data_IF_081326848265
#
_entry.id   IF_081326848265
#
_cell.length_a   1.000
_cell.length_b   1.000
_cell.length_c   1.000
_cell.angle_alpha   90.00
_cell.angle_beta   90.00
_cell.angle_gamma   90.00
#
_symmetry.space_group_name_H-M   'P 1'
#
loop_
_entity.id
_entity.type
_entity.pdbx_description
1 polymer ?
#
# COMPACT_ATOMS: atom_id res chain seq x y z
N UNK A 1 12.37 22.81 -26.13
CA UNK A 1 12.41 21.74 -25.15
C UNK A 1 13.55 21.78 -24.40
N UNK A 2 13.80 22.35 -23.58
CA UNK A 2 15.25 21.94 -22.50
C UNK A 2 15.76 20.29 -22.71
N UNK A 3 17.22 20.19 -22.85
CA UNK A 3 17.66 18.81 -22.80
C UNK A 3 17.43 18.09 -21.32
N UNK A 4 17.06 17.15 -21.59
CA UNK A 4 16.80 16.63 -20.21
C UNK A 4 18.61 16.67 -19.50
N UNK A 5 19.08 17.16 -17.93
CA UNK A 5 19.96 17.37 -17.33
C UNK A 5 20.47 15.80 -17.64
N UNK A 6 22.27 15.63 -16.74
CA UNK A 6 22.88 14.36 -16.87
C UNK A 6 22.25 13.65 -15.57
N UNK A 7 22.00 14.68 -14.65
CA UNK A 7 21.23 14.14 -13.22
C UNK A 7 20.01 13.41 -13.43
N UNK A 8 18.76 13.92 -14.44
CA UNK A 8 17.66 13.53 -14.54
C UNK A 8 17.68 11.99 -15.53
N UNK A 9 18.54 11.85 -16.13
CA UNK A 9 18.52 10.66 -16.93
C UNK A 9 19.62 9.70 -16.37
N UNK A 10 20.62 10.05 -15.60
CA UNK A 10 20.72 9.19 -14.33
C UNK A 10 19.57 8.66 -13.62
N UNK A 11 18.85 9.64 -12.87
CA UNK A 11 17.52 9.27 -11.85
C UNK A 11 16.53 7.93 -12.47
N UNK A 12 16.46 8.77 -14.06
CA UNK A 12 15.56 7.55 -14.79
C UNK A 12 15.87 6.09 -14.61
N UNK A 13 17.04 5.99 -15.39
CA UNK A 13 17.98 4.92 -15.18
C UNK A 13 17.63 4.40 -13.60
N UNK A 14 18.30 4.89 -12.27
CA UNK A 14 17.83 3.95 -11.52
C UNK A 14 16.60 3.60 -10.91
N UNK A 15 15.64 4.72 -11.64
CA UNK A 15 14.36 4.20 -11.04
C UNK A 15 13.54 2.93 -11.47
N UNK A 16 14.40 2.33 -12.88
CA UNK A 16 14.51 0.97 -13.56
C UNK A 16 14.54 0.06 -12.80
N UNK A 17 16.10 0.13 -11.90
CA UNK A 17 16.53 -0.68 -11.06
C UNK A 17 15.82 -0.74 -9.75
N UNK A 18 14.95 -0.39 -9.34
CA UNK A 18 14.27 -0.19 -7.90
C UNK A 18 12.89 -0.83 -8.47
N UNK A 19 12.92 -1.47 -10.16
CA UNK A 19 11.81 -2.33 -10.23
C UNK A 19 13.04 -3.85 -10.54
N UNK A 20 14.31 -4.17 -10.70
CA UNK A 20 14.51 -5.00 -11.15
C UNK A 20 14.47 -5.96 -10.46
N UNK A 21 14.92 -7.71 -10.80
CA UNK A 21 14.52 -8.63 -10.27
C UNK A 21 15.25 -9.06 -9.26
N UNK A 22 16.70 -8.83 -9.18
CA UNK A 22 17.53 -9.13 -8.18
C UNK A 22 17.30 -8.34 -6.98
N UNK A 23 17.11 -8.61 -5.66
CA UNK A 23 16.92 -7.85 -4.73
C UNK A 23 17.99 -6.88 -4.38
N UNK A 24 19.07 -7.33 -4.52
CA UNK A 24 20.66 -6.05 -3.82
C UNK A 24 20.51 -5.09 -4.76
N UNK A 25 20.23 -5.38 -6.15
CA UNK A 25 19.79 -4.69 -7.16
C UNK A 25 18.96 -3.74 -7.09
N UNK A 26 17.81 -3.74 -6.49
CA UNK A 26 16.96 -3.43 -6.03
C UNK A 26 17.02 -2.36 -4.78
N UNK A 27 17.73 -2.84 -4.12
CA UNK A 27 17.80 -2.18 -2.46
C UNK A 27 18.50 -0.92 -2.34
N UNK A 28 19.99 -1.12 -3.47
CA UNK A 28 20.78 -0.66 -3.75
C UNK A 28 20.26 0.67 -4.60
N UNK A 29 19.61 0.55 -5.72
CA UNK A 29 18.94 1.66 -6.33
C UNK A 29 17.81 2.21 -5.58
N UNK A 30 16.85 1.61 -4.84
CA UNK A 30 16.06 2.11 -3.80
C UNK A 30 16.72 3.71 -3.18
N UNK A 31 17.80 2.86 -2.05
CA UNK A 31 18.53 3.99 -1.30
C UNK A 31 18.93 4.85 -1.85
N UNK A 32 19.69 4.85 -3.04
CA UNK A 32 19.57 6.30 -3.79
C UNK A 32 18.95 7.10 -4.31
N UNK A 33 17.73 6.54 -4.89
CA UNK A 33 16.86 6.95 -5.11
C UNK A 33 16.04 7.71 -3.86
N UNK A 34 16.07 6.97 -2.63
CA UNK A 34 15.87 8.05 -1.56
C UNK A 34 16.45 9.04 -0.83
N UNK A 35 17.84 9.25 -1.33
CA UNK A 35 18.41 10.28 -0.66
C UNK A 35 18.18 11.17 -1.39
N UNK A 36 18.22 10.78 -2.93
CA UNK A 36 17.97 11.94 -4.03
C UNK A 36 16.41 12.24 -3.61
N UNK A 37 15.65 11.75 -3.39
CA UNK A 37 13.93 12.34 -2.70
C UNK A 37 14.15 13.92 -1.89
N UNK A 38 15.33 12.98 -0.81
CA UNK A 38 15.32 13.75 0.48
C UNK A 38 15.86 15.00 0.35
N UNK A 39 16.51 15.29 -0.89
CA UNK A 39 17.19 16.66 -1.58
C UNK A 39 16.51 17.74 -1.79
N UNK A 40 14.90 16.77 -2.44
CA UNK A 40 14.03 17.93 -2.58
C UNK A 40 13.95 18.21 -4.31
N UNK A 41 14.75 18.06 -5.00
CA UNK A 41 14.78 18.22 -6.35
C UNK A 41 13.88 17.24 -7.40
N UNK A 42 13.90 16.29 -6.97
CA UNK A 42 13.43 14.99 -7.64
C UNK A 42 12.01 14.39 -7.29
N UNK A 43 11.63 14.48 -6.11
CA UNK A 43 10.38 14.07 -5.17
C UNK A 43 9.06 14.15 -5.76
N UNK A 44 8.75 15.09 -6.86
CA UNK A 44 7.27 14.64 -7.56
C UNK A 44 7.34 13.44 -8.91
N UNK A 45 8.80 13.27 -9.57
CA UNK A 45 9.39 12.52 -10.17
C UNK A 45 9.38 11.38 -10.00
N UNK A 46 9.77 11.05 -8.20
CA UNK A 46 10.27 9.88 -7.82
C UNK A 46 8.88 8.86 -7.17
N UNK A 47 8.02 9.91 -6.45
CA UNK A 47 6.74 9.69 -6.00
C UNK A 47 5.81 9.47 -7.60
N UNK A 48 5.47 10.56 -8.67
CA UNK A 48 4.49 9.55 -9.54
C UNK A 48 5.11 8.38 -10.42
N UNK A 49 6.68 8.29 -10.62
CA UNK A 49 7.18 6.94 -10.71
C UNK A 49 6.57 5.79 -9.97
N UNK A 50 6.63 5.86 -8.67
CA UNK A 50 6.11 4.57 -7.63
C UNK A 50 4.93 4.75 -7.84
N UNK A 51 4.09 5.60 -7.70
CA UNK A 51 2.58 5.31 -8.00
C UNK A 51 2.05 4.99 -9.36
N UNK A 52 2.84 5.10 -10.40
CA UNK A 52 2.47 4.42 -11.57
C UNK A 52 2.93 3.16 -11.86
N UNK A 53 4.45 2.37 -10.56
CA UNK A 53 4.57 1.20 -10.33
C UNK A 53 3.04 0.68 -9.93
N UNK A 54 2.54 1.06 -8.71
CA UNK A 54 1.37 1.05 -7.43
C UNK A 54 0.30 0.54 -9.04
N UNK A 55 -0.11 1.49 -9.27
CA UNK A 55 -1.25 1.43 -10.43
C UNK A 55 -1.02 0.42 -11.16
N UNK A 56 0.04 -0.11 -11.56
CA UNK A 56 0.14 -1.11 -12.49
C UNK A 56 -0.73 -2.54 -11.90
N UNK A 57 -1.23 -2.56 -10.82
CA UNK A 57 -1.71 -3.78 -9.75
C UNK A 57 -3.36 -3.70 -10.25
N UNK A 58 -4.09 -2.71 -10.77
CA UNK A 58 -5.29 -2.72 -10.90
C UNK A 58 -5.13 -3.15 -12.65
N UNK A 59 -4.36 -3.99 -13.26
CA UNK A 59 -4.10 -4.08 -14.56
C UNK A 59 -4.57 -5.73 -14.12
N UNK A 60 -5.68 -6.75 -14.94
CA UNK A 60 -5.91 -7.94 -14.90
C UNK A 60 -4.94 -8.43 -15.33
N UNK A 61 -3.48 -7.98 -16.01
CA UNK A 61 -2.18 -8.84 -16.46
C UNK A 61 -0.90 -7.74 -16.08
N UNK A 62 0.26 -8.78 -15.80
CA UNK A 62 1.04 -7.88 -15.82
C UNK A 62 1.63 -7.24 -17.12
N UNK A 63 1.80 -5.43 -16.94
CA UNK A 63 2.03 -5.28 -17.94
C UNK A 63 3.54 -5.59 -18.57
N UNK A 64 3.92 -5.52 -20.04
CA UNK A 64 5.17 -5.41 -20.84
C UNK A 64 5.98 -5.14 -20.12
N UNK A 65 5.91 -3.52 -19.75
CA UNK A 65 7.10 -2.82 -19.12
C UNK A 65 7.92 -3.79 -17.72
N UNK A 66 7.24 -4.60 -17.06
CA UNK A 66 8.19 -5.32 -15.77
C UNK A 66 9.11 -5.87 -16.44
N UNK A 67 9.06 -6.20 -17.40
CA UNK A 67 9.77 -7.56 -18.34
C UNK A 67 11.49 -6.23 -19.09
N UNK A 68 12.03 -7.28 -19.13
CA UNK A 68 13.00 -7.40 -20.05
C UNK A 68 14.32 -7.74 -19.43
N UNK A 69 15.16 -7.57 -20.20
CA UNK A 69 16.91 -8.48 -19.87
C UNK A 69 17.43 -7.18 -18.57
N UNK A 70 17.05 -6.02 -18.78
CA UNK A 70 17.23 -4.82 -18.02
C UNK A 70 16.81 -5.12 -16.89
N UNK A 71 15.91 -5.24 -16.50
CA UNK A 71 15.04 -6.10 -15.38
C UNK A 71 15.33 -7.31 -14.70
N UNK A 72 16.26 -8.05 -15.14
CA UNK A 72 16.64 -9.65 -14.79
C UNK A 72 15.61 -10.53 -14.95
N UNK A 73 14.16 -9.98 -15.96
CA UNK A 73 12.64 -10.41 -16.05
C UNK A 73 12.77 -10.81 -17.91
N UNK A 74 13.70 -11.67 -18.34
CA UNK A 74 13.19 -11.14 -19.48
C UNK A 74 12.47 -12.30 -21.09
N UNK A 75 11.03 -12.86 -19.56
CA UNK A 75 10.01 -13.91 -20.30
C UNK A 75 9.48 -12.65 -19.81
N UNK A 76 8.31 -12.38 -20.62
CA UNK A 76 6.43 -11.74 -20.30
C UNK A 76 5.97 -12.94 -19.37
N UNK A 77 5.83 -12.50 -18.29
CA UNK A 77 4.15 -13.47 -17.73
C UNK A 77 2.93 -12.53 -17.93
N UNK A 78 2.16 -13.10 -18.17
CA UNK A 78 0.57 -12.99 -18.32
C UNK A 78 -0.16 -13.20 -16.92
N UNK A 79 0.34 -13.84 -15.87
CA UNK A 79 -0.31 -14.07 -14.46
C UNK A 79 0.36 -13.21 -13.52
N UNK A 80 -0.02 -12.27 -12.69
CA UNK A 80 0.46 -11.82 -11.63
C UNK A 80 0.72 -13.12 -10.17
N UNK A 81 2.03 -12.74 -10.14
CA UNK A 81 2.79 -13.63 -9.14
C UNK A 81 3.07 -12.54 -7.89
N UNK A 82 3.63 -13.48 -6.50
CA UNK A 82 3.88 -12.68 -5.95
C UNK A 82 4.90 -11.51 -5.84
N UNK A 83 5.76 -11.97 -6.58
CA UNK A 83 7.53 -11.57 -6.91
C UNK A 83 7.30 -10.07 -7.44
N UNK A 84 6.28 -10.55 -8.49
CA UNK A 84 6.15 -9.29 -9.52
C UNK A 84 5.44 -7.89 -8.48
N UNK A 85 4.09 -8.60 -7.71
CA UNK A 85 2.90 -7.56 -7.00
C UNK A 85 4.17 -6.73 -5.98
N UNK A 86 5.18 -7.20 -5.33
CA UNK A 86 6.21 -7.02 -4.20
C UNK A 86 6.96 -6.09 -4.72
N UNK A 87 7.62 -6.36 -6.41
CA UNK A 87 8.53 -5.22 -7.11
C UNK A 87 7.50 -4.13 -7.52
N UNK A 88 6.53 -4.42 -7.89
CA UNK A 88 5.21 -3.16 -8.00
C UNK A 88 5.11 -2.19 -7.06
N UNK A 89 4.86 -2.80 -5.25
CA UNK A 89 4.97 -2.20 -4.54
C UNK A 89 6.33 -1.56 -3.43
N UNK A 90 7.52 -2.26 -4.06
CA UNK A 90 8.98 -1.36 -3.52
C UNK A 90 9.45 -0.26 -3.41
N UNK A 91 9.45 0.79 -3.88
CA UNK A 91 9.37 2.00 -3.65
C UNK A 91 8.44 2.86 -3.61
N UNK A 92 7.30 2.22 -3.80
CA UNK A 92 6.04 2.94 -2.97
C UNK A 92 5.79 3.04 -1.80
N UNK A 93 6.07 1.57 -1.44
CA UNK A 93 6.26 1.47 0.62
C UNK A 93 7.40 2.00 1.15
N UNK A 94 8.52 1.94 0.05
CA UNK A 94 9.54 2.48 0.90
C UNK A 94 9.53 4.47 1.02
N UNK A 95 8.57 5.30 0.36
CA UNK A 95 8.29 6.26 0.45
C UNK A 95 6.93 6.41 1.42
N UNK A 96 6.58 5.79 1.54
CA UNK A 96 4.78 6.27 2.61
C UNK A 96 5.25 6.69 3.42
N UNK A 97 6.22 6.37 4.60
CA UNK A 97 6.48 6.67 5.95
C UNK A 97 7.12 8.27 5.54
N UNK A 98 7.51 8.67 4.41
CA UNK A 98 8.09 9.56 4.39
C UNK A 98 6.99 10.70 3.61
N UNK A 99 5.90 9.85 3.14
CA UNK A 99 5.20 10.77 2.65
C UNK A 99 3.35 10.21 2.49
N UNK A 100 2.58 10.31 3.79
CA UNK A 100 1.53 9.78 3.70
C UNK A 100 0.33 10.27 3.08
N UNK A 101 0.48 11.61 2.59
CA UNK A 101 -0.38 11.63 1.15
C UNK A 101 -0.59 10.73 0.33
N UNK A 102 0.47 9.60 -0.02
CA UNK A 102 0.41 8.48 -0.76
C UNK A 102 -0.53 7.19 -0.36
N UNK A 103 -0.84 7.28 0.42
CA UNK A 103 -2.05 6.81 1.18
C UNK A 103 -3.36 6.51 0.58
N UNK A 104 -3.84 7.63 0.10
CA UNK A 104 -5.07 7.55 -0.99
C UNK A 104 -5.03 6.97 -2.38
N UNK A 105 -3.60 7.07 -2.62
CA UNK A 105 -3.49 5.95 -3.90
C UNK A 105 -3.39 4.72 -3.71
N UNK A 106 -2.62 4.18 -2.54
CA UNK A 106 -2.84 3.11 -2.28
C UNK A 106 -4.21 2.41 -1.87
N UNK A 107 -5.06 2.88 -1.05
CA UNK A 107 -6.89 3.13 -1.01
C UNK A 107 -6.89 2.61 -2.64
N UNK A 108 -7.14 3.77 -3.21
CA UNK A 108 -7.31 3.72 -4.88
C UNK A 108 -7.20 2.26 -5.31
N UNK A 109 -5.88 2.10 -5.21
CA UNK A 109 -5.01 0.73 -5.89
C UNK A 109 -5.87 -0.62 -5.33
N UNK A 110 -5.61 -0.20 -3.76
CA UNK A 110 -6.21 -1.49 -2.92
C UNK A 110 -7.81 -1.90 -3.18
N UNK A 111 -8.65 -0.76 -3.27
CA UNK A 111 -10.07 -1.06 -3.42
C UNK A 111 -10.58 -1.61 -4.92
N UNK A 112 -9.56 -1.06 -6.03
CA UNK A 112 -10.03 -1.65 -7.24
C UNK A 112 -9.54 -3.07 -7.71
N UNK A 113 -8.32 -3.13 -6.99
CA UNK A 113 -7.81 -4.40 -7.07
C UNK A 113 -8.88 -5.66 -6.59
N UNK A 114 -9.79 -5.27 -5.92
CA UNK A 114 -10.67 -6.17 -5.41
C UNK A 114 -11.97 -6.94 -6.18
N UNK A 115 -12.46 -5.90 -7.21
CA UNK A 115 -13.20 -5.88 -8.03
C UNK A 115 -12.45 -7.11 -9.33
N UNK A 116 -11.37 -7.23 -9.19
CA UNK A 116 -11.16 -8.07 -10.69
C UNK A 116 -10.99 -9.20 -10.16
N UNK A 117 -10.52 -9.77 -9.08
CA UNK A 117 -10.98 -11.16 -7.98
C UNK A 117 -12.20 -11.25 -8.31
N UNK A 118 -13.18 -10.79 -8.60
CA UNK A 118 -14.45 -11.67 -8.69
C UNK A 118 -14.56 -11.96 -10.13
N UNK A 119 -14.06 -11.27 -11.06
CA UNK A 119 -14.55 -11.82 -12.56
C UNK A 119 -13.47 -13.01 -13.06
N UNK A 120 -12.22 -13.27 -12.24
CA UNK A 120 -11.62 -14.54 -12.37
C UNK A 120 -11.43 -15.70 -11.96
N UNK A 121 -12.87 -15.52 -10.95
CA UNK A 121 -13.25 -16.67 -10.57
C UNK A 121 -14.14 -17.80 -11.14
N UNK A 122 -14.49 -17.24 -12.18
CA UNK A 122 -15.49 -18.40 -13.12
C UNK A 122 -14.73 -19.55 -14.10
N UNK A 123 -13.11 -18.89 -14.17
CA UNK A 123 -12.42 -19.60 -15.30
C UNK A 123 -11.29 -20.21 -14.98
N UNK A 124 -10.87 -20.48 -13.47
CA UNK A 124 -10.12 -20.83 -12.59
C UNK A 124 -10.39 -22.66 -12.45
N UNK A 125 -10.44 -23.42 -13.30
CA UNK A 125 -10.41 -24.54 -13.50
C UNK A 125 -8.69 -25.12 -13.37
N UNK A 126 -8.58 -25.51 -12.27
CA UNK A 126 -7.11 -25.75 -11.50
C UNK A 126 -6.72 -25.55 -10.50
N UNK A 127 -6.63 -25.84 -9.01
CA UNK A 127 -6.40 -25.98 -8.02
C UNK A 127 -4.95 -24.55 -7.70
N UNK A 128 -4.79 -23.56 -8.58
CA UNK A 128 -3.44 -22.78 -8.33
C UNK A 128 -4.68 -22.01 -7.35
N UNK A 129 -4.94 -21.47 -6.15
CA UNK A 129 -5.25 -20.37 -5.49
C UNK A 129 -4.70 -18.70 -6.35
N UNK A 130 -5.65 -18.26 -6.49
CA UNK A 130 -4.78 -17.10 -7.39
C UNK A 130 -4.49 -15.95 -6.12
N UNK A 131 -3.47 -15.67 -6.92
CA UNK A 131 -2.43 -15.03 -5.73
C UNK A 131 -3.38 -13.39 -5.71
N UNK A 132 -3.93 -13.03 -4.61
CA UNK A 132 -4.74 -11.68 -4.24
C UNK A 132 -3.82 -10.54 -4.55
N UNK A 133 -3.54 -9.94 -5.17
CA UNK A 133 -2.82 -8.53 -5.51
C UNK A 133 -2.82 -8.05 -3.73
N UNK A 134 -4.04 -7.74 -2.97
CA UNK A 134 -4.80 -7.41 -1.95
C UNK A 134 -3.74 -8.43 -0.85
N UNK A 135 -3.94 -9.08 -1.00
CA UNK A 135 -3.32 -10.11 0.37
C UNK A 135 -1.95 -9.65 0.10
N UNK A 136 -0.99 -9.72 -0.72
CA UNK A 136 0.33 -8.95 -1.27
C UNK A 136 0.47 -7.83 -0.26
N UNK A 137 -0.43 -7.14 -0.73
CA UNK A 137 -0.37 -5.66 -0.19
C UNK A 137 -0.41 -5.21 1.31
N UNK A 138 -1.44 -6.52 1.85
CA UNK A 138 -1.59 -6.10 3.17
C UNK A 138 -0.48 -6.93 4.37
N UNK A 139 0.43 -7.62 3.09
CA UNK A 139 1.56 -8.33 3.92
C UNK A 139 2.62 -7.36 4.05
N UNK A 140 3.00 -6.93 2.94
CA UNK A 140 4.24 -6.13 2.52
C UNK A 140 4.05 -4.66 3.32
N UNK A 141 2.52 -4.33 3.71
CA UNK A 141 2.45 -3.15 4.32
C UNK A 141 3.40 -3.01 5.49
N UNK A 142 3.07 -4.21 6.09
CA UNK A 142 3.69 -3.83 7.60
C UNK A 142 4.66 -3.19 8.11
N UNK A 143 6.23 -3.67 7.26
CA UNK A 143 6.93 -3.09 7.39
C UNK A 143 7.55 -1.66 6.90
N UNK A 144 6.70 -1.31 5.91
CA UNK A 144 6.00 0.12 5.84
C UNK A 144 5.43 1.18 6.66
N UNK A 145 4.86 0.68 6.71
CA UNK A 145 3.58 1.62 7.85
C UNK A 145 4.34 1.57 9.93
N UNK A 146 4.78 0.65 9.58
CA UNK A 146 5.02 0.38 11.40
C UNK A 146 6.14 2.17 11.96
N UNK A 147 6.51 2.86 10.72
CA UNK A 147 7.32 4.25 11.22
C UNK A 147 6.59 4.97 11.06
N UNK A 148 5.20 5.13 11.10
CA UNK A 148 4.20 6.22 10.65
C UNK A 148 3.62 6.48 11.97
N UNK A 149 3.79 7.76 12.58
CA UNK A 149 2.92 8.53 13.14
C UNK A 149 1.35 7.83 13.22
N UNK A 150 0.64 7.10 14.51
CA UNK A 150 -0.10 6.91 14.81
C UNK A 150 -1.54 7.87 14.91
N UNK A 151 -0.91 9.22 15.15
CA UNK A 151 -2.25 10.89 15.07
C UNK A 151 -1.72 11.25 13.75
N UNK A 152 -1.27 10.87 12.80
CA UNK A 152 -0.63 11.68 11.71
C UNK A 152 -2.25 12.14 10.64
N UNK A 153 -2.23 13.59 10.18
CA UNK A 153 -3.46 13.71 9.91
C UNK A 153 -3.80 13.13 8.52
N UNK A 154 -3.37 12.44 7.99
CA UNK A 154 -3.39 11.54 6.70
C UNK A 154 -4.32 10.43 7.01
N UNK A 155 -3.18 10.05 8.03
CA UNK A 155 -4.10 8.31 8.61
C UNK A 155 -5.85 9.00 9.08
N UNK A 156 -5.74 9.47 10.56
CA UNK A 156 -7.18 10.20 10.75
C UNK A 156 -8.13 10.52 9.23
N UNK A 157 -7.82 11.36 8.22
CA UNK A 157 -8.52 11.39 7.43
C UNK A 157 -8.86 10.52 6.52
N UNK A 158 -7.80 9.27 6.73
CA UNK A 158 -8.20 8.13 6.04
C UNK A 158 -8.98 7.22 6.62
N UNK A 159 -9.27 7.11 7.72
CA UNK A 159 -10.23 6.47 8.68
C UNK A 159 -11.49 7.21 8.29
N UNK A 160 -11.64 8.41 8.36
CA UNK A 160 -12.72 9.54 8.35
C UNK A 160 -13.29 9.10 7.37
N UNK A 161 -13.20 9.34 5.92
CA UNK A 161 -13.39 9.20 4.96
C UNK A 161 -13.79 7.78 4.50
N UNK A 162 -12.66 6.69 4.80
CA UNK A 162 -12.83 5.09 5.09
C UNK A 162 -13.34 4.93 3.21
N UNK A 163 -12.83 5.23 2.66
CA UNK A 163 -13.36 4.79 0.92
C UNK A 163 -13.83 3.47 0.90
N UNK A 164 -15.26 3.10 -0.18
CA UNK A 164 -15.81 1.17 0.04
C UNK A 164 -14.68 0.78 -0.49
N UNK A 165 -14.50 -0.45 0.15
CA UNK A 165 -13.62 -1.52 -0.12
C UNK A 165 -12.65 -1.04 0.60
N UNK A 166 -11.90 -0.20 1.28
CA UNK A 166 -11.16 0.13 2.03
C UNK A 166 -10.84 -0.17 3.25
N UNK A 167 -11.87 -1.10 3.75
CA UNK A 167 -12.12 -1.26 5.55
C UNK A 167 -10.89 -2.55 6.14
N UNK A 168 -10.64 -3.36 5.07
CA UNK A 168 -9.81 -4.36 5.44
C UNK A 168 -7.78 -3.88 5.80
N UNK A 169 -8.14 -2.61 4.58
CA UNK A 169 -6.70 -2.24 4.52
C UNK A 169 -6.01 -1.25 5.43
N UNK A 170 -7.75 -0.36 6.00
CA UNK A 170 -7.41 0.34 7.05
C UNK A 170 -7.38 -0.29 8.02
N UNK A 171 -8.18 -1.15 8.59
CA UNK A 171 -7.85 -1.73 9.92
C UNK A 171 -6.81 -2.83 10.10
N UNK A 172 -6.07 -3.11 8.95
CA UNK A 172 -4.75 -3.56 8.86
C UNK A 172 -3.26 -2.67 9.04
N UNK A 173 -3.60 -1.15 8.46
CA UNK A 173 -2.83 -0.40 8.67
C UNK A 173 -2.54 -0.16 10.56
N UNK A 174 -4.04 0.54 11.17
CA UNK A 174 -4.21 0.48 12.06
C UNK A 174 -3.48 -0.08 13.73
N UNK A 175 -4.29 -1.80 12.80
CA UNK A 175 -3.74 -2.74 13.58
C UNK A 175 -1.98 -2.89 13.64
N UNK A 176 -1.32 -2.65 12.93
CA UNK A 176 0.01 -2.60 13.13
C UNK A 176 0.96 -1.39 13.58
N UNK A 177 0.05 -0.21 13.73
CA UNK A 177 0.58 1.19 14.25
C UNK A 177 0.27 0.41 15.90
N UNK A 178 -1.32 -0.13 16.44
CA UNK A 178 -1.24 -0.12 17.45
C UNK A 178 -0.69 -1.08 18.19
N UNK A 179 -0.57 -2.66 17.31
CA UNK A 179 0.70 -3.37 17.73
C UNK A 179 2.07 -2.70 19.17
N UNK A 180 1.98 -1.53 18.67
CA UNK A 180 3.46 -0.86 19.55
C UNK A 180 3.12 0.07 20.26
N UNK A 181 1.74 1.52 19.88
CA UNK A 181 1.30 2.35 20.39
C UNK A 181 0.37 2.00 21.08
N UNK A 182 -0.52 2.54 22.13
CA UNK A 182 -1.71 2.77 22.77
C UNK A 182 -2.43 3.80 21.18
N UNK A 183 -3.76 3.59 21.00
CA UNK A 183 -4.47 4.21 19.88
C UNK A 183 -4.98 5.84 20.91
N UNK A 184 -4.66 6.78 20.30
CA UNK A 184 -5.39 7.80 20.45
C UNK A 184 -6.51 8.28 20.96
N UNK A 185 -7.10 8.66 21.49
CA UNK A 185 -8.88 9.19 21.98
C UNK A 185 -9.24 9.43 20.80
N UNK A 186 -8.67 10.44 19.56
CA UNK A 186 -9.39 11.07 18.81
C UNK A 186 -9.37 9.81 17.62
N UNK A 187 -8.26 8.87 17.44
CA UNK A 187 -8.19 7.79 16.38
C UNK A 187 -9.51 6.90 16.97
N UNK A 188 -9.68 6.31 18.18
CA UNK A 188 -10.65 6.01 18.75
C UNK A 188 -12.39 6.75 18.66
N UNK A 189 -12.17 7.53 18.79
CA UNK A 189 -13.43 8.08 18.35
C UNK A 189 -13.66 8.27 16.74
N UNK A 190 -13.05 8.41 15.94
CA UNK A 190 -13.50 8.15 14.53
C UNK A 190 -13.18 6.62 13.83
N UNK A 191 -13.17 6.06 14.73
CA UNK A 191 -13.58 4.39 14.80
C UNK A 191 -14.87 4.27 15.13
N UNK A 192 -15.19 4.82 16.03
CA UNK A 192 -16.51 4.68 16.74
C UNK A 192 -17.41 5.02 15.65
N UNK A 193 -17.22 6.18 15.15
CA UNK A 193 -18.05 7.25 14.19
C UNK A 193 -18.45 6.31 13.10
N UNK A 194 -17.13 5.59 12.83
CA UNK A 194 -17.10 4.55 10.91
C UNK A 194 -17.88 3.49 11.65
N UNK A 195 -17.88 2.90 12.88
CA UNK A 195 -18.50 1.63 13.23
C UNK A 195 -20.27 2.16 13.01
N UNK A 196 -20.37 3.50 13.50
CA UNK A 196 -21.70 3.84 13.60
C UNK A 196 -22.67 4.29 12.36
N UNK A 197 -21.63 4.85 11.23
CA UNK A 197 -21.87 5.43 10.40
C UNK A 197 -22.46 4.26 8.88
N UNK A 198 -21.10 3.86 8.69
CA UNK A 198 -21.29 2.50 7.67
C UNK A 198 -21.65 1.26 7.73
N UNK A 199 -21.29 0.22 8.69
CA UNK A 199 -21.10 -0.85 8.59
C UNK A 199 -21.44 -2.03 9.96
N UNK A 200 -21.53 -1.37 10.74
CA UNK A 200 -21.95 -1.86 12.47
C UNK A 200 -21.60 -3.08 12.47
N UNK A 201 -19.96 -3.76 11.46
CA UNK A 201 -19.45 -4.70 12.28
C UNK A 201 -18.32 -4.26 13.04
N UNK A 202 -18.45 -5.28 14.04
CA UNK A 202 -17.36 -5.28 15.32
C UNK A 202 -16.59 -5.10 15.08
N UNK A 203 -16.10 -5.62 14.03
CA UNK A 203 -14.75 -6.21 13.47
C UNK A 203 -13.68 -4.94 13.17
N UNK A 204 -14.62 -3.60 12.99
CA UNK A 204 -13.83 -2.11 13.01
C UNK A 204 -12.95 -2.09 14.23
N UNK A 205 -13.90 -2.46 15.34
CA UNK A 205 -12.77 -1.99 16.68
C UNK A 205 -11.57 -2.66 17.16
N UNK A 206 -11.75 -3.55 16.56
CA UNK A 206 -10.42 -4.36 17.32
C UNK A 206 -9.49 -4.06 17.31
N UNK A 207 -8.81 -3.08 16.04
CA UNK A 207 -7.65 -2.53 16.17
C UNK A 207 -7.60 -1.56 17.77
N UNK A 208 -8.51 -0.66 18.28
CA UNK A 208 -8.48 0.23 18.84
C UNK A 208 -9.11 0.03 20.15
N UNK A 209 -9.19 -1.31 20.38
CA UNK A 209 -10.04 -1.45 21.84
C UNK A 209 -9.22 -1.83 22.57
N UNK A 210 -7.82 -1.93 22.73
CA UNK A 210 -6.51 -1.53 23.22
C UNK A 210 -7.11 0.04 24.29
N UNK A 211 -7.77 1.25 23.54
CA UNK A 211 -7.55 2.77 23.76
C UNK A 211 -9.46 2.82 23.87
N UNK A 212 -10.08 2.08 24.03
CA UNK A 212 -11.54 1.87 24.67
C UNK A 212 -11.70 2.01 26.02
N UNK A 213 -12.87 2.66 26.73
CA UNK A 213 -13.12 2.51 28.07
C UNK A 213 -13.31 1.03 28.19
N UNK A 214 -13.11 0.14 29.64
CA UNK A 214 -13.31 -0.87 30.06
C UNK A 214 -14.91 -1.16 29.98
N UNK A 215 -15.81 -0.25 30.65
CA UNK A 215 -17.20 -0.29 30.74
C UNK A 215 -18.10 -0.17 29.21
N UNK A 216 -17.24 0.37 28.01
CA UNK A 216 -17.84 0.61 27.00
C UNK A 216 -17.72 -0.81 26.24
N UNK A 217 -16.39 -1.75 26.47
CA UNK A 217 -16.05 -2.89 26.09
C UNK A 217 -17.57 -3.86 26.71
N UNK A 218 -17.36 -3.98 27.61
CA UNK A 218 -18.19 -4.96 28.52
C UNK A 218 -19.75 -4.78 28.58
N UNK A 219 -20.10 -3.62 28.66
CA UNK A 219 -21.39 -3.54 28.33
C UNK A 219 -22.11 -3.61 26.97
N UNK A 220 -21.31 -4.07 26.18
CA UNK A 220 -21.82 -4.28 24.56
C UNK A 220 -22.09 -3.37 23.42
N UNK A 221 -22.48 -2.14 24.15
CA UNK A 221 -22.99 -1.02 23.67
C UNK A 221 -22.71 -1.09 22.37
N UNK A 222 -22.24 -1.95 21.44
CA UNK A 222 -21.82 -1.95 19.69
C UNK A 222 -22.10 -3.77 19.45
N UNK A 223 -22.68 -4.02 20.29
CA UNK A 223 -22.90 -5.80 20.08
C UNK A 223 -24.71 -5.67 19.99
N UNK A 224 -25.44 -4.96 20.13
CA UNK A 224 -26.34 -4.50 20.12
C UNK A 224 -27.47 -3.94 19.03
#
# INVERSE_FOLDING_TARGET
MKRPTKKLNFLNFLLEFCSHETAKVRETANQIVLQMQSSGDYRDIIEEYSVMYLRFLISPTPPALLFGEDRGRPIIQEIWTEDIVKVCLYLFLSLLPKNQKLFKHLVEVYSNSKAQVHVDFGLAQGGVKPITVQRTILRELVSAVGSIPIDSPELLELVETCPPGSEVLIMRIVQVLTDKVLPTPELVDKFRNLYKDRSQDVRLLIPVLNGMKKQEVIQGKYLS
#
